data_IF_426537082943
#
_entry.id   IF_426537082943
#
_cell.length_a   1.000
_cell.length_b   1.000
_cell.length_c   1.000
_cell.angle_alpha   90.00
_cell.angle_beta   90.00
_cell.angle_gamma   90.00
#
_symmetry.space_group_name_H-M   'P 1'
#
loop_
_entity.id
_entity.type
_entity.pdbx_description
1 polymer ?
#
# COMPACT_ATOMS: atom_id res chain seq x y z
N UNK A 1 -1.07 -53.09 -45.47
CA UNK A 1 -1.94 -51.61 -45.54
C UNK A 1 -1.59 -51.38 -43.75
N UNK A 2 -1.04 -49.62 -43.45
CA UNK A 2 -0.20 -49.88 -41.89
C UNK A 2 -1.72 -48.70 -41.10
N UNK A 3 -2.24 -49.42 -40.25
CA UNK A 3 -3.10 -48.57 -39.36
C UNK A 3 -2.31 -48.04 -38.60
N UNK A 4 -2.09 -46.79 -38.47
CA UNK A 4 -1.51 -45.80 -37.59
C UNK A 4 -2.65 -45.46 -36.79
N UNK A 5 -1.88 -46.51 -35.27
CA UNK A 5 -3.10 -46.17 -34.18
C UNK A 5 -2.15 -44.41 -33.78
N UNK A 6 -2.86 -43.67 -33.56
CA UNK A 6 -2.36 -42.37 -32.91
C UNK A 6 -2.22 -42.70 -31.24
N UNK A 7 -1.67 -42.80 -30.94
CA UNK A 7 -0.54 -42.90 -29.17
C UNK A 7 -0.44 -41.31 -29.17
N UNK A 8 -1.50 -40.81 -28.89
CA UNK A 8 -1.97 -39.38 -28.13
C UNK A 8 -1.18 -39.36 -26.64
N UNK A 9 0.00 -39.41 -26.83
CA UNK A 9 0.65 -39.06 -25.54
C UNK A 9 0.13 -37.33 -24.82
N UNK A 10 -0.99 -37.61 -24.16
CA UNK A 10 -1.63 -36.47 -22.79
C UNK A 10 -0.78 -37.22 -21.75
N UNK A 11 -0.12 -36.07 -21.88
CA UNK A 11 1.02 -36.01 -20.82
C UNK A 11 -0.39 -35.96 -19.37
N UNK A 12 -1.00 -37.22 -18.25
CA UNK A 12 -1.71 -36.64 -17.29
C UNK A 12 -0.94 -35.72 -16.00
N UNK A 13 -0.51 -34.31 -16.62
CA UNK A 13 -0.12 -33.19 -16.00
C UNK A 13 -1.40 -32.57 -15.67
N UNK A 14 -1.81 -32.73 -14.40
CA UNK A 14 -2.58 -31.87 -14.04
C UNK A 14 -1.99 -30.18 -13.37
N UNK A 15 -2.09 -29.88 -14.38
CA UNK A 15 -1.56 -28.61 -14.51
C UNK A 15 -1.90 -27.53 -13.58
N UNK A 16 -2.98 -28.00 -12.29
CA UNK A 16 -3.82 -27.00 -11.14
C UNK A 16 -3.92 -28.20 -10.01
N UNK A 17 -3.74 -27.86 -9.04
CA UNK A 17 -4.01 -28.40 -7.93
C UNK A 17 -5.36 -28.41 -7.43
N UNK A 18 -5.97 -29.91 -7.32
CA UNK A 18 -7.34 -30.11 -6.92
C UNK A 18 -7.78 -29.38 -6.10
N UNK A 19 -6.30 -29.27 -4.77
CA UNK A 19 -6.90 -29.15 -3.20
C UNK A 19 -6.64 -27.53 -2.96
N UNK A 20 -6.22 -26.84 -4.12
CA UNK A 20 -6.19 -25.25 -3.89
C UNK A 20 -7.57 -24.67 -4.47
N UNK A 21 -7.91 -25.51 -5.60
CA UNK A 21 -9.03 -25.12 -6.05
C UNK A 21 -10.12 -25.62 -5.26
N UNK A 22 -10.53 -26.57 -4.51
CA UNK A 22 -11.48 -27.04 -3.28
C UNK A 22 -10.79 -25.72 -2.16
N UNK A 23 -9.93 -25.56 -2.02
CA UNK A 23 -9.62 -24.58 -0.92
C UNK A 23 -10.34 -23.41 -1.32
N UNK A 24 -10.28 -22.51 -2.28
CA UNK A 24 -10.96 -21.30 -2.77
C UNK A 24 -12.20 -21.56 -2.71
N UNK A 25 -12.75 -22.68 -2.93
CA UNK A 25 -14.23 -22.82 -3.20
C UNK A 25 -14.76 -22.92 -1.48
N UNK A 26 -14.33 -23.50 -0.51
CA UNK A 26 -14.10 -23.46 0.86
C UNK A 26 -14.44 -21.94 1.71
N UNK A 27 -13.31 -21.52 1.00
CA UNK A 27 -12.74 -20.25 1.72
C UNK A 27 -13.75 -19.00 1.57
N UNK A 28 -14.10 -18.99 -0.14
CA UNK A 28 -15.50 -18.13 -0.12
C UNK A 28 -16.41 -18.53 0.79
N UNK A 29 -16.78 -19.29 0.91
CA UNK A 29 -18.13 -20.28 1.72
C UNK A 29 -17.98 -19.76 3.24
N UNK A 30 -16.93 -19.56 3.77
CA UNK A 30 -16.73 -19.10 4.47
C UNK A 30 -16.69 -17.33 5.17
N UNK A 31 -16.29 -17.26 3.72
CA UNK A 31 -16.37 -15.18 3.60
C UNK A 31 -17.72 -14.91 3.76
N UNK A 32 -18.22 -15.80 2.76
CA UNK A 32 -20.02 -15.49 2.80
C UNK A 32 -20.65 -15.80 4.27
N UNK A 33 -20.54 -16.63 5.31
CA UNK A 33 -21.07 -16.87 6.00
C UNK A 33 -20.48 -15.57 6.85
N UNK A 34 -19.61 -14.87 7.24
CA UNK A 34 -18.98 -14.18 7.78
C UNK A 34 -19.68 -12.88 7.28
N UNK A 35 -19.59 -12.86 6.52
CA UNK A 35 -20.75 -11.28 5.41
C UNK A 35 -21.85 -11.28 5.99
N UNK A 36 -22.56 -12.61 5.70
CA UNK A 36 -23.87 -12.49 6.70
C UNK A 36 -24.32 -12.28 7.80
N UNK A 37 -23.33 -12.44 8.58
CA UNK A 37 -23.26 -12.54 10.05
C UNK A 37 -22.64 -11.09 10.35
N UNK A 38 -21.60 -10.49 9.67
CA UNK A 38 -21.58 -8.78 9.91
C UNK A 38 -22.55 -8.05 9.38
N UNK A 39 -23.43 -8.60 8.49
CA UNK A 39 -24.86 -7.75 8.08
C UNK A 39 -25.95 -7.96 8.97
N UNK A 40 -26.10 -8.92 9.60
CA UNK A 40 -26.96 -9.11 10.38
C UNK A 40 -26.63 -8.09 11.87
N UNK A 41 -25.22 -7.92 12.42
CA UNK A 41 -25.03 -7.73 12.89
C UNK A 41 -24.90 -6.03 13.21
N UNK A 42 -24.80 -5.53 11.68
CA UNK A 42 -24.92 -4.06 11.04
C UNK A 42 -26.32 -3.86 11.56
N UNK A 43 -27.06 -4.29 10.87
CA UNK A 43 -28.94 -4.16 11.10
C UNK A 43 -29.13 -3.88 12.69
N UNK A 44 -28.45 -4.54 13.77
CA UNK A 44 -28.90 -3.81 15.46
C UNK A 44 -28.11 -3.44 15.52
N UNK A 45 -27.39 -2.52 14.98
CA UNK A 45 -26.56 -1.34 15.73
C UNK A 45 -25.03 -1.67 16.34
N UNK A 46 -24.91 -2.91 15.59
CA UNK A 46 -23.11 -3.80 16.31
C UNK A 46 -22.24 -3.91 15.00
N UNK A 47 -21.61 -2.29 14.66
CA UNK A 47 -20.60 -2.18 13.75
C UNK A 47 -19.14 -3.32 14.25
N UNK A 48 -18.80 -4.27 13.14
CA UNK A 48 -17.69 -4.87 13.41
C UNK A 48 -16.68 -4.70 12.20
N UNK A 49 -15.50 -4.59 12.40
CA UNK A 49 -14.22 -4.39 11.25
C UNK A 49 -12.76 -3.98 11.73
N UNK A 50 -12.09 -4.19 11.10
CA UNK A 50 -10.45 -3.52 11.64
C UNK A 50 -10.20 -2.12 11.38
N UNK A 51 -11.24 -1.09 10.83
CA UNK A 51 -10.84 -0.17 10.32
C UNK A 51 -11.38 1.00 11.38
N UNK A 52 -11.44 2.05 11.89
CA UNK A 52 -12.01 2.66 12.34
C UNK A 52 -13.05 3.44 11.74
N UNK A 53 -12.30 4.35 10.80
CA UNK A 53 -12.90 5.03 9.95
C UNK A 53 -14.06 4.26 9.29
N UNK A 54 -14.01 3.27 9.01
CA UNK A 54 -15.30 2.29 7.94
C UNK A 54 -16.48 2.46 8.70
N UNK A 55 -15.73 1.87 10.52
CA UNK A 55 -16.57 1.42 11.14
C UNK A 55 -17.90 2.84 12.11
N UNK A 56 -17.50 3.95 11.94
CA UNK A 56 -17.42 5.15 12.00
C UNK A 56 -18.39 5.36 11.28
N UNK A 57 -18.21 5.34 9.85
CA UNK A 57 -18.78 5.53 8.73
C UNK A 57 -20.27 4.79 8.46
N UNK A 58 -19.93 3.33 9.12
CA UNK A 58 -21.40 2.02 9.32
C UNK A 58 -21.99 3.30 10.44
N UNK A 59 -21.64 3.19 11.75
CA UNK A 59 -22.80 3.54 12.94
C UNK A 59 -23.57 4.96 12.10
N UNK A 60 -23.00 6.04 11.36
CA UNK A 60 -23.43 7.11 10.58
C UNK A 60 -24.59 7.09 9.75
N UNK A 61 -24.45 5.66 9.23
CA UNK A 61 -25.40 5.65 8.31
C UNK A 61 -26.91 4.83 9.53
N UNK A 62 -26.13 4.53 10.17
CA UNK A 62 -27.25 3.29 10.85
C UNK A 62 -28.42 4.88 11.81
N UNK A 63 -27.46 5.91 12.36
CA UNK A 63 -27.87 6.64 13.28
C UNK A 63 -28.74 7.32 12.58
N UNK A 64 -28.25 7.66 10.80
CA UNK A 64 -29.19 8.59 10.07
C UNK A 64 -31.08 7.56 9.50
N UNK A 65 -30.17 6.28 9.71
CA UNK A 65 -31.31 5.33 9.08
C UNK A 65 -32.46 5.10 10.38
N UNK A 66 -32.01 4.97 12.19
CA UNK A 66 -32.89 4.97 12.87
C UNK A 66 -33.75 6.56 13.03
N UNK A 67 -32.86 7.73 13.16
CA UNK A 67 -33.10 9.13 13.30
C UNK A 67 -34.54 8.93 12.18
N UNK A 68 -34.60 8.49 11.21
CA UNK A 68 -35.74 8.58 9.83
C UNK A 68 -36.70 7.49 10.47
N UNK A 69 -36.50 6.57 11.13
CA UNK A 69 -37.65 5.46 11.38
C UNK A 69 -37.87 5.99 12.55
N UNK A 70 -37.39 6.75 13.58
CA UNK A 70 -38.40 7.15 14.82
C UNK A 70 -39.48 8.88 14.41
N UNK A 71 -39.11 9.52 13.36
CA UNK A 71 -39.96 10.41 12.67
C UNK A 71 -41.23 9.80 12.16
N UNK A 72 -40.98 8.40 11.77
CA UNK A 72 -42.23 7.69 10.65
C UNK A 72 -43.27 6.68 11.89
N UNK A 73 -42.85 6.75 12.73
CA UNK A 73 -44.11 6.44 14.64
C UNK A 73 -43.76 4.71 14.57
N UNK A 74 -42.45 4.07 14.46
CA UNK A 74 -42.57 2.79 15.08
C UNK A 74 -41.75 2.60 16.43
N UNK A 75 -42.27 3.10 17.32
CA UNK A 75 -41.78 2.44 18.15
C UNK A 75 -41.59 1.13 18.74
N UNK A 76 -40.16 0.46 17.56
CA UNK A 76 -39.35 -0.51 17.94
C UNK A 76 -38.11 -0.64 18.68
N UNK A 77 -38.52 -0.99 20.07
CA UNK A 77 -37.96 -0.98 21.40
C UNK A 77 -36.58 -2.22 20.70
N UNK A 78 -35.64 -1.71 20.16
CA UNK A 78 -34.75 -2.24 20.11
C UNK A 78 -33.60 -2.50 21.29
N UNK A 79 -34.48 -3.32 22.36
CA UNK A 79 -34.03 -3.34 23.54
C UNK A 79 -32.85 -5.16 22.79
N UNK A 80 -31.77 -5.20 23.11
CA UNK A 80 -30.80 -5.64 23.55
C UNK A 80 -30.90 -6.84 23.97
N UNK A 81 -30.17 -7.71 22.48
CA UNK A 81 -29.86 -9.18 22.90
C UNK A 81 -28.29 -9.22 22.36
N UNK A 82 -27.64 -8.84 23.29
CA UNK A 82 -26.34 -8.42 23.45
C UNK A 82 -25.62 -9.44 24.91
N UNK A 83 -25.49 -10.41 25.06
CA UNK A 83 -24.86 -11.14 26.11
C UNK A 83 -24.06 -11.23 25.60
N UNK A 84 -22.54 -11.22 25.73
CA UNK A 84 -21.10 -11.31 25.61
C UNK A 84 -20.12 -10.66 24.69
N UNK A 85 -20.37 -9.79 23.31
CA UNK A 85 -20.07 -9.46 22.70
C UNK A 85 -19.66 -8.22 23.00
N UNK A 86 -18.29 -7.24 22.64
CA UNK A 86 -17.70 -5.94 23.45
C UNK A 86 -18.57 -5.42 22.39
N UNK A 87 -19.65 -4.53 22.34
CA UNK A 87 -19.79 -3.67 21.44
C UNK A 87 -18.96 -2.20 21.50
N UNK A 88 -18.88 -1.27 20.06
CA UNK A 88 -18.49 -0.18 19.95
C UNK A 88 -19.62 1.03 19.43
N UNK A 89 -20.56 1.02 20.85
CA UNK A 89 -21.87 2.10 20.71
C UNK A 89 -21.83 3.31 20.51
N UNK A 90 -21.01 3.76 21.29
CA UNK A 90 -20.66 5.34 21.44
C UNK A 90 -20.07 6.27 20.22
N UNK A 91 -20.71 6.57 19.43
CA UNK A 91 -20.56 7.39 18.33
C UNK A 91 -19.26 8.55 18.57
N UNK A 92 -19.38 9.39 19.94
CA UNK A 92 -17.88 10.37 20.13
C UNK A 92 -17.04 9.57 20.04
N UNK A 93 -16.62 8.50 20.90
CA UNK A 93 -15.16 7.44 21.28
C UNK A 93 -15.13 7.08 19.22
N UNK A 94 -15.73 6.47 18.89
CA UNK A 94 -15.78 6.01 17.43
C UNK A 94 -15.00 7.12 16.74
N UNK A 95 -15.36 8.44 16.57
CA UNK A 95 -14.73 9.43 16.35
C UNK A 95 -13.14 9.90 16.76
N UNK A 96 -13.20 9.84 17.90
CA UNK A 96 -11.80 9.88 18.85
C UNK A 96 -10.89 8.54 18.14
N UNK A 97 -11.09 8.04 17.51
CA UNK A 97 -10.92 6.33 17.24
C UNK A 97 -10.09 6.39 15.86
N UNK A 98 -11.31 7.06 14.90
CA UNK A 98 -10.91 7.26 13.94
C UNK A 98 -9.80 8.52 13.16
N UNK A 99 -10.03 9.34 14.03
CA UNK A 99 -9.01 10.74 14.24
C UNK A 99 -7.40 10.34 14.40
N UNK A 100 -7.56 9.58 15.56
CA UNK A 100 -5.79 8.90 15.66
C UNK A 100 -5.82 7.66 14.85
N UNK A 101 -6.35 7.29 14.33
CA UNK A 101 -5.86 6.11 13.30
C UNK A 101 -5.46 7.06 12.17
N UNK A 102 -6.13 8.24 11.69
CA UNK A 102 -5.77 9.12 10.85
C UNK A 102 -4.40 9.84 10.97
N UNK A 103 -4.89 10.48 12.59
CA UNK A 103 -3.25 11.33 12.34
C UNK A 103 -1.19 10.03 12.71
N UNK A 104 -2.14 8.66 12.82
CA UNK A 104 -0.96 7.67 12.56
C UNK A 104 -0.67 7.32 11.37
N UNK A 105 -2.06 7.67 10.79
CA UNK A 105 -1.32 7.31 9.11
C UNK A 105 -0.80 8.27 8.48
N UNK A 106 -0.87 9.67 8.38
CA UNK A 106 -0.24 10.45 8.74
C UNK A 106 1.18 10.88 9.18
N UNK A 107 1.12 10.63 10.47
CA UNK A 107 2.15 10.59 11.15
C UNK A 107 3.42 9.37 9.94
N UNK A 108 2.92 8.11 9.69
CA UNK A 108 3.92 7.14 8.92
C UNK A 108 3.86 7.73 7.17
N UNK A 109 2.72 8.43 7.11
CA UNK A 109 3.28 8.76 5.21
C UNK A 109 4.44 10.07 5.19
N UNK A 110 4.01 10.88 6.50
CA UNK A 110 5.80 11.92 7.03
C UNK A 110 6.54 11.35 6.36
N UNK A 111 7.09 10.07 7.68
CA UNK A 111 8.30 9.80 7.69
C UNK A 111 8.53 8.85 6.66
N UNK A 112 7.75 7.92 5.75
CA UNK A 112 7.98 7.38 4.27
C UNK A 112 8.50 8.36 3.46
N UNK A 113 8.18 9.51 3.49
CA UNK A 113 8.28 11.10 2.34
C UNK A 113 9.51 11.77 2.92
N UNK A 114 10.03 11.18 4.30
CA UNK A 114 11.18 12.05 4.85
C UNK A 114 12.20 11.21 4.52
N UNK A 115 11.87 10.15 4.71
CA UNK A 115 13.15 9.06 4.11
C UNK A 115 13.71 8.52 2.46
N UNK A 116 12.03 8.83 1.91
CA UNK A 116 12.48 8.60 0.42
C UNK A 116 13.39 10.44 0.10
N UNK A 117 13.17 11.12 0.68
CA UNK A 117 14.01 12.88 0.32
C UNK A 117 15.32 12.30 0.80
N UNK A 118 15.61 11.98 1.97
CA UNK A 118 17.08 11.59 2.11
C UNK A 118 17.91 10.62 1.43
N UNK A 119 16.72 9.58 1.11
CA UNK A 119 17.57 8.72 0.12
C UNK A 119 17.85 9.47 -1.37
N UNK A 120 16.96 10.26 -1.61
CA UNK A 120 17.34 11.18 -3.02
C UNK A 120 18.73 11.83 -2.96
N UNK A 121 18.99 12.44 -1.36
CA UNK A 121 19.71 13.56 -1.40
C UNK A 121 21.08 12.75 -0.90
N UNK A 122 21.02 11.38 -0.23
CA UNK A 122 21.99 10.71 -0.97
C UNK A 122 22.87 10.07 -1.76
N UNK A 123 22.00 10.13 -2.73
CA UNK A 123 22.08 9.78 -4.07
C UNK A 123 22.74 10.79 -4.83
N UNK A 124 22.18 12.26 -5.15
CA UNK A 124 22.68 13.20 -5.29
C UNK A 124 23.98 13.39 -4.96
N UNK A 125 23.92 13.74 -3.50
CA UNK A 125 25.39 13.69 -3.26
C UNK A 125 26.50 12.48 -3.59
N UNK A 126 26.18 11.62 -3.96
CA UNK A 126 27.25 10.54 -4.22
C UNK A 126 27.80 10.96 -5.67
N UNK A 127 25.96 11.26 -6.99
CA UNK A 127 26.63 11.63 -7.96
C UNK A 127 27.11 12.97 -8.60
N UNK A 128 27.25 13.73 -7.51
CA UNK A 128 28.41 15.16 -7.08
C UNK A 128 29.49 15.28 -7.30
N UNK A 129 29.57 14.07 -6.39
CA UNK A 129 30.99 13.26 -5.95
C UNK A 129 31.27 12.93 -6.89
N UNK A 130 30.94 11.83 -8.19
CA UNK A 130 31.38 11.31 -8.89
C UNK A 130 32.10 11.91 -9.97
N UNK A 131 30.97 13.04 -10.08
CA UNK A 131 31.13 14.26 -11.13
C UNK A 131 32.00 15.03 -11.30
N UNK A 132 32.40 15.46 -9.46
CA UNK A 132 33.73 16.44 -9.58
C UNK A 132 34.78 15.28 -9.42
N UNK A 133 34.88 13.77 -9.27
CA UNK A 133 35.98 13.29 -9.36
C UNK A 133 36.27 13.05 -11.12
N UNK A 134 35.29 13.42 -11.72
CA UNK A 134 35.20 12.82 -13.14
C UNK A 134 35.99 14.10 -14.06
N UNK A 135 35.57 15.22 -12.85
CA UNK A 135 36.02 16.16 -13.78
C UNK A 135 37.29 16.57 -13.14
N UNK A 136 38.07 16.26 -11.87
CA UNK A 136 39.82 16.46 -11.80
C UNK A 136 40.75 15.73 -12.56
N UNK A 137 39.68 14.52 -13.15
CA UNK A 137 40.46 12.99 -13.97
C UNK A 137 40.79 14.21 -15.53
N UNK A 138 39.56 14.95 -15.74
CA UNK A 138 40.01 15.13 -17.41
C UNK A 138 40.75 16.57 -17.09
N UNK A 139 40.47 17.30 -16.20
CA UNK A 139 41.25 18.33 -15.72
C UNK A 139 43.00 18.28 -15.63
N UNK A 140 42.98 16.43 -14.89
CA UNK A 140 44.46 16.48 -14.92
C UNK A 140 45.23 15.94 -16.14
N UNK A 141 44.10 15.52 -16.79
CA UNK A 141 44.92 14.72 -18.34
C UNK A 141 44.84 15.43 -19.46
N UNK A 142 44.11 16.96 -19.46
CA UNK A 142 43.86 18.50 -19.79
C UNK A 142 45.56 18.83 -19.32
N UNK A 143 45.58 19.39 -18.37
CA UNK A 143 47.09 19.73 -17.83
C UNK A 143 48.46 18.65 -18.21
N UNK A 144 48.12 17.85 -18.42
CA UNK A 144 49.54 17.10 -18.31
C UNK A 144 49.50 17.14 -20.13
N UNK A 145 48.57 17.08 -20.65
CA UNK A 145 48.56 16.66 -22.43
C UNK A 145 49.16 18.64 -22.70
N UNK A 146 48.77 19.48 -21.91
CA UNK A 146 49.20 20.73 -22.03
C UNK A 146 50.91 21.40 -21.91
N UNK A 147 51.19 20.63 -20.69
CA UNK A 147 52.87 20.79 -20.20
C UNK A 147 53.61 20.00 -20.99
N UNK A 148 52.62 19.05 -21.72
CA UNK A 148 53.68 18.06 -22.62
C UNK A 148 53.95 19.09 -24.28
N UNK A 149 53.14 19.34 -24.90
CA UNK A 149 53.09 20.54 -25.74
C UNK A 149 53.92 21.96 -25.39
N UNK A 150 53.61 22.56 -24.16
CA UNK A 150 54.43 23.68 -23.84
C UNK A 150 55.59 23.03 -24.00
N UNK A 151 56.33 22.18 -23.61
CA UNK A 151 57.82 21.28 -22.90
C UNK A 151 58.61 21.27 -24.83
N UNK A 152 57.27 20.95 -25.83
CA UNK A 152 57.52 20.74 -27.20
C UNK A 152 57.87 22.07 -28.40
N UNK A 153 57.43 23.01 -26.79
CA UNK A 153 57.30 24.66 -28.00
C UNK A 153 56.08 25.09 -28.75
N UNK A 154 54.95 24.22 -27.99
CA UNK A 154 53.73 25.12 -28.96
C UNK A 154 53.36 25.97 -27.81
N UNK A 155 53.09 26.78 -28.55
CA UNK A 155 52.32 28.45 -28.23
C UNK A 155 50.95 28.01 -27.99
N UNK A 156 50.52 27.89 -27.08
CA UNK A 156 48.94 27.42 -26.71
C UNK A 156 48.57 28.72 -25.89
N UNK A 157 47.23 29.05 -25.94
CA UNK A 157 46.10 29.84 -25.40
C UNK A 157 46.53 29.71 -23.88
N UNK A 158 46.61 30.66 -22.54
CA UNK A 158 46.43 30.77 -21.73
C UNK A 158 45.54 29.96 -20.90
N UNK A 159 45.81 28.27 -20.19
CA UNK A 159 44.50 28.13 -19.51
C UNK A 159 43.90 29.23 -18.23
N UNK A 160 42.76 29.29 -17.96
CA UNK A 160 42.32 30.15 -16.74
C UNK A 160 43.17 29.60 -15.87
N UNK A 161 43.15 30.60 -14.92
CA UNK A 161 44.31 30.55 -13.76
C UNK A 161 42.79 30.61 -13.14
N UNK A 162 42.85 29.31 -11.80
CA UNK A 162 42.15 29.11 -11.10
C UNK A 162 42.04 30.03 -9.62
#
# INVERSE_FOLDING_TARGET
>A
MYSQGSDYYFSKIETFDRDELANSVSSRKKRRKEERRTRRLENLGIFIGKSSGKMLAKARRYSEYVSKLKSEDQEKSLDQAIIGIKVKTDLSKMQRSALRARKLKRKSSNRWKERNQKIQEERDVRQRKRQRNLQRRSDAKASKKYGRLVKKGHILPQLPKE
#
